data_IF_146691670192
#
_entry.id   IF_146691670192
#
_cell.length_a   1.000
_cell.length_b   1.000
_cell.length_c   1.000
_cell.angle_alpha   90.00
_cell.angle_beta   90.00
_cell.angle_gamma   90.00
#
_symmetry.space_group_name_H-M   'P 1'
#
loop_
_entity.id
_entity.type
_entity.pdbx_description
1 polymer ?
#
# COMPACT_ATOMS: atom_id res chain seq x y z
N UNK A 1 -9.59 -10.84 18.41
CA UNK A 1 -9.97 -9.62 18.04
C UNK A 1 -11.41 -8.95 18.54
N UNK A 2 -11.43 -7.92 19.00
CA UNK A 2 -12.88 -7.32 19.38
C UNK A 2 -13.34 -6.11 17.93
N UNK A 3 -12.06 -5.28 17.59
CA UNK A 3 -12.28 -4.03 16.80
C UNK A 3 -11.12 -3.93 15.96
N UNK A 4 -11.42 -3.63 14.71
CA UNK A 4 -10.39 -3.91 13.36
C UNK A 4 -10.72 -2.16 13.04
N UNK A 5 -9.13 -1.57 12.65
CA UNK A 5 -9.18 -0.39 11.82
C UNK A 5 -9.15 -0.94 10.62
N UNK A 6 -9.85 -0.58 9.62
CA UNK A 6 -9.30 -0.82 8.36
C UNK A 6 -8.75 0.76 7.40
N UNK A 7 -8.03 0.80 6.83
CA UNK A 7 -7.55 1.75 6.07
C UNK A 7 -7.82 1.98 4.60
N UNK A 8 -8.69 2.57 3.66
CA UNK A 8 -9.13 2.74 3.13
C UNK A 8 -7.84 3.71 2.02
N UNK A 9 -8.41 3.24 0.46
CA UNK A 9 -7.14 4.34 -0.32
C UNK A 9 -7.37 5.65 -0.82
N UNK A 10 -8.42 6.70 -0.32
CA UNK A 10 -8.33 7.71 -0.30
C UNK A 10 -8.74 8.09 -1.94
N UNK A 11 -9.26 8.77 -2.81
CA UNK A 11 -9.94 9.17 -4.00
C UNK A 11 -8.74 8.09 -4.97
N UNK A 12 -9.56 7.63 -5.68
CA UNK A 12 -9.53 6.17 -6.87
C UNK A 12 -8.39 7.26 -8.19
N UNK A 13 -7.05 6.37 -7.89
CA UNK A 13 -6.24 6.76 -9.01
C UNK A 13 -6.37 6.16 -10.32
N UNK A 14 -5.82 6.62 -11.24
CA UNK A 14 -6.11 5.53 -12.48
C UNK A 14 -5.12 4.79 -12.37
N UNK A 15 -5.63 3.50 -12.77
CA UNK A 15 -5.00 2.14 -12.65
C UNK A 15 -5.56 0.98 -11.79
N UNK A 16 -5.99 1.73 -10.12
CA UNK A 16 -7.06 1.33 -9.47
C UNK A 16 -8.26 0.66 -9.97
N UNK A 17 -8.89 1.38 -10.58
CA UNK A 17 -10.13 0.82 -10.73
C UNK A 17 -11.15 1.26 -9.60
N UNK A 18 -12.18 0.07 -9.35
CA UNK A 18 -13.07 0.33 -8.09
C UNK A 18 -12.41 -1.02 -6.89
N UNK A 19 -11.41 -1.55 -7.20
CA UNK A 19 -10.83 -2.89 -6.48
C UNK A 19 -10.85 -2.60 -5.15
N UNK A 20 -10.16 -1.26 -4.80
CA UNK A 20 -10.35 -1.18 -3.34
C UNK A 20 -11.96 -0.91 -2.85
N UNK A 21 -12.54 -0.81 -3.54
CA UNK A 21 -13.55 -0.19 -3.24
C UNK A 21 -14.88 -1.30 -2.56
N UNK A 22 -14.32 -2.44 -3.84
CA UNK A 22 -14.75 -3.94 -3.50
C UNK A 22 -14.66 -4.56 -2.29
N UNK A 23 -13.37 -4.70 -2.07
CA UNK A 23 -12.84 -5.60 -1.22
C UNK A 23 -12.53 -4.69 0.15
N UNK A 24 -12.40 -3.60 -0.03
CA UNK A 24 -12.61 -2.97 1.74
C UNK A 24 -14.51 -2.71 2.15
N UNK A 25 -15.31 -3.06 1.12
CA UNK A 25 -16.53 -3.42 1.65
C UNK A 25 -16.79 -4.67 1.77
N UNK A 26 -15.88 -5.14 1.44
CA UNK A 26 -16.12 -6.70 1.70
C UNK A 26 -15.80 -7.07 3.07
N UNK A 27 -14.67 -6.70 3.24
CA UNK A 27 -13.84 -6.87 4.37
C UNK A 27 -14.97 -6.17 5.41
N UNK A 28 -15.01 -5.01 5.10
CA UNK A 28 -15.89 -3.98 6.29
C UNK A 28 -17.33 -5.44 6.78
N UNK A 29 -17.72 -5.73 6.00
CA UNK A 29 -19.29 -6.84 5.84
C UNK A 29 -18.92 -7.91 6.49
N UNK A 30 -17.69 -8.81 5.68
CA UNK A 30 -17.38 -9.95 6.50
C UNK A 30 -16.99 -10.28 8.13
N UNK A 31 -16.11 -8.99 8.60
CA UNK A 31 -16.25 -8.28 10.03
C UNK A 31 -17.15 -8.00 10.70
N UNK A 32 -18.29 -7.13 10.24
CA UNK A 32 -19.38 -7.26 11.34
C UNK A 32 -20.63 -8.25 11.34
N UNK A 33 -20.36 -9.33 10.33
CA UNK A 33 -20.63 -10.53 10.41
C UNK A 33 -20.41 -11.59 11.61
N UNK A 34 -19.05 -11.81 11.48
CA UNK A 34 -18.30 -12.14 12.69
C UNK A 34 -18.42 -11.23 14.31
N UNK A 35 -18.84 -10.29 14.15
CA UNK A 35 -19.45 -9.88 15.47
C UNK A 35 -18.21 -8.70 15.68
N UNK A 36 -17.41 -8.28 14.40
CA UNK A 36 -16.32 -7.31 15.21
C UNK A 36 -16.57 -6.30 14.68
N UNK A 37 -16.22 -5.06 15.50
CA UNK A 37 -16.31 -3.45 15.72
C UNK A 37 -15.45 -3.38 14.53
N UNK A 38 -16.64 -2.26 13.54
CA UNK A 38 -15.33 -1.87 12.41
C UNK A 38 -14.97 -0.26 12.43
N UNK A 39 -14.13 -0.36 12.78
CA UNK A 39 -13.45 1.08 11.94
C UNK A 39 -12.96 1.59 10.78
N UNK A 40 -13.67 2.59 10.20
CA UNK A 40 -13.09 3.01 8.82
C UNK A 40 -12.14 4.37 8.72
N UNK A 41 -11.18 4.04 8.21
CA UNK A 41 -10.84 5.98 8.18
C UNK A 41 -10.42 5.70 6.65
N UNK A 42 -10.82 6.90 5.81
CA UNK A 42 -10.59 6.99 4.43
C UNK A 42 -11.27 8.51 3.73
N UNK A 43 -10.08 9.23 3.07
CA UNK A 43 -10.22 10.46 2.73
C UNK A 43 -11.51 10.93 1.56
N UNK A 44 -11.77 9.85 0.91
CA UNK A 44 -13.09 9.55 -0.45
C UNK A 44 -14.07 9.78 0.17
N UNK A 45 -15.34 10.62 0.22
CA UNK A 45 -16.76 10.58 0.51
C UNK A 45 -17.26 9.87 -0.25
N UNK A 46 -17.25 9.84 -1.81
CA UNK A 46 -17.84 8.56 -3.11
C UNK A 46 -17.10 7.72 -3.20
N UNK A 47 -17.34 7.37 -2.33
CA UNK A 47 -17.02 5.19 -2.67
C UNK A 47 -18.58 4.59 -1.31
N UNK A 48 -18.41 3.55 -1.67
CA UNK A 48 -19.46 3.05 -1.11
C UNK A 48 -18.99 2.56 0.51
N UNK A 49 -17.42 2.36 0.38
CA UNK A 49 -16.88 2.04 1.68
C UNK A 49 -17.43 2.90 2.87
N UNK A 50 -17.54 4.46 2.99
CA UNK A 50 -17.99 5.44 3.31
C UNK A 50 -19.27 5.63 3.64
N UNK A 51 -20.37 4.89 2.98
CA UNK A 51 -21.63 5.02 3.52
C UNK A 51 -22.23 4.36 4.78
N UNK A 52 -23.14 5.45 5.35
CA UNK A 52 -23.05 5.10 7.04
C UNK A 52 -23.70 3.57 7.42
N UNK A 53 -23.92 2.64 6.53
CA UNK A 53 -24.26 1.18 7.14
C UNK A 53 -23.26 0.52 7.15
N UNK A 54 -21.70 0.90 6.37
CA UNK A 54 -21.09 -0.01 6.11
C UNK A 54 -20.09 -0.49 7.37
N UNK A 55 -19.58 0.41 8.07
CA UNK A 55 -18.77 0.44 9.04
C UNK A 55 -19.41 0.68 10.58
N UNK A 56 -18.91 0.79 11.55
CA UNK A 56 -19.82 0.59 12.74
C UNK A 56 -19.29 2.71 13.26
N UNK A 57 -18.34 2.80 12.84
CA UNK A 57 -17.49 3.63 12.53
C UNK A 57 -16.81 4.77 11.34
N UNK A 58 -17.01 5.51 10.97
CA UNK A 58 -16.73 5.87 10.13
C UNK A 58 -16.13 7.21 9.79
N UNK A 59 -14.57 7.42 9.33
CA UNK A 59 -13.55 8.38 9.48
C UNK A 59 -13.76 8.86 8.09
N UNK A 60 -14.11 10.31 7.75
CA UNK A 60 -13.81 10.83 6.67
C UNK A 60 -12.99 12.31 6.69
N UNK A 61 -11.06 11.74 7.00
CA UNK A 61 -10.21 11.91 7.71
C UNK A 61 -9.20 12.14 6.56
N UNK A 62 -7.93 13.00 6.77
CA UNK A 62 -6.91 13.01 5.30
C UNK A 62 -5.71 11.39 6.33
N UNK A 63 -5.59 10.81 5.07
CA UNK A 63 -5.02 9.85 5.46
C UNK A 63 -3.58 9.87 5.93
N UNK A 64 -3.24 9.54 7.08
CA UNK A 64 -2.04 10.78 7.51
C UNK A 64 -2.05 9.69 9.37
N UNK A 65 -0.79 9.91 9.70
CA UNK A 65 -0.58 9.00 10.84
C UNK A 65 -0.95 10.23 12.01
N UNK A 66 -1.38 11.23 12.06
CA UNK A 66 -1.89 12.61 12.76
C UNK A 66 -3.26 11.89 13.13
N UNK A 67 -4.10 11.72 11.80
CA UNK A 67 -6.06 11.14 11.46
C UNK A 67 -5.43 9.19 12.59
N UNK A 68 -5.21 8.63 12.36
CA UNK A 68 -4.77 7.21 13.04
C UNK A 68 -4.76 7.56 14.62
N UNK A 69 -3.45 8.63 14.98
CA UNK A 69 -3.50 8.58 16.57
C UNK A 69 -4.83 9.37 17.16
N UNK A 70 -5.52 10.05 16.26
CA UNK A 70 -6.93 10.41 16.73
C UNK A 70 -8.14 10.04 16.73
N UNK A 71 -8.16 8.73 16.15
CA UNK A 71 -8.70 7.42 16.07
C UNK A 71 -7.93 6.80 17.22
N UNK A 72 -7.08 6.41 17.39
CA UNK A 72 -6.64 5.59 18.70
C UNK A 72 -6.85 6.13 19.72
N UNK A 73 -7.14 7.30 19.54
CA UNK A 73 -7.22 7.56 21.05
C UNK A 73 -8.36 7.84 21.44
N UNK A 74 -9.56 7.63 20.95
CA UNK A 74 -11.15 7.60 20.47
C UNK A 74 -11.63 6.28 20.82
N UNK A 75 -10.97 5.30 20.50
CA UNK A 75 -11.64 3.76 20.39
C UNK A 75 -10.43 2.79 20.57
N UNK A 76 -10.39 1.74 21.39
CA UNK A 76 -9.41 1.11 21.66
C UNK A 76 -9.75 0.07 20.48
N UNK A 77 -8.62 -0.10 19.45
CA UNK A 77 -8.52 -0.90 18.29
C UNK A 77 -7.41 -1.82 18.88
N UNK A 78 -8.52 -2.95 18.87
CA UNK A 78 -7.03 -4.55 18.52
C UNK A 78 -5.77 -4.49 17.52
N UNK A 79 -6.99 -4.53 15.83
CA UNK A 79 -6.04 -4.71 14.73
C UNK A 79 -6.68 -3.45 13.67
N UNK A 80 -5.14 -3.54 13.12
CA UNK A 80 -4.83 -2.41 11.79
C UNK A 80 -5.06 -3.50 10.24
N UNK A 81 -6.16 -3.39 9.50
CA UNK A 81 -5.64 -3.86 7.94
C UNK A 81 -5.56 -2.91 7.11
N UNK A 82 -4.27 -3.25 6.57
CA UNK A 82 -3.79 -2.31 5.77
C UNK A 82 -4.44 -2.39 3.98
N UNK A 83 -4.43 -3.76 4.20
CA UNK A 83 -4.23 -4.15 2.62
C UNK A 83 -5.49 -4.11 1.74
N UNK A 84 -6.69 -3.24 2.26
CA UNK A 84 -7.85 -2.86 1.94
C UNK A 84 -7.83 -1.52 1.33
N UNK A 85 -6.72 -0.89 1.43
CA UNK A 85 -6.34 0.77 1.01
C UNK A 85 -5.32 0.68 -0.21
N UNK A 86 -5.39 -0.34 -0.66
CA UNK A 86 -3.74 -0.17 -1.78
C UNK A 86 -2.59 0.41 -0.97
N UNK A 87 -1.54 1.13 -1.85
CA UNK A 87 -0.17 1.59 -1.47
C UNK A 87 -0.54 2.87 -0.66
N UNK A 88 -1.60 3.82 -0.96
CA UNK A 88 -1.54 4.49 0.35
C UNK A 88 -2.16 4.44 1.56
N UNK A 89 -2.67 2.77 1.98
CA UNK A 89 -2.64 2.56 3.08
C UNK A 89 -1.56 1.93 3.77
N UNK A 90 -1.18 1.22 2.95
CA UNK A 90 0.39 0.43 2.73
C UNK A 90 1.69 1.22 3.70
N UNK A 91 1.77 2.44 2.94
CA UNK A 91 2.63 3.38 3.39
C UNK A 91 2.64 4.22 4.61
N UNK A 92 1.03 4.19 4.66
CA UNK A 92 0.02 4.88 6.13
C UNK A 92 0.41 3.71 6.94
N UNK A 93 0.41 2.83 6.93
CA UNK A 93 0.93 1.73 7.97
C UNK A 93 2.50 1.72 8.15
N UNK A 94 3.01 1.36 7.21
CA UNK A 94 4.87 1.90 7.61
C UNK A 94 5.10 2.63 8.35
N UNK A 95 4.39 4.05 7.65
CA UNK A 95 4.77 5.24 8.41
C UNK A 95 4.30 5.39 10.15
N UNK A 96 3.22 4.96 10.10
CA UNK A 96 2.73 4.83 11.57
C UNK A 96 3.57 3.45 12.24
N UNK A 97 4.18 2.82 11.81
CA UNK A 97 5.12 1.69 12.53
C UNK A 97 6.47 2.47 12.85
N UNK A 98 6.97 3.25 11.73
CA UNK A 98 8.31 3.82 11.52
C UNK A 98 8.37 4.73 13.20
N UNK A 99 7.08 5.34 13.46
CA UNK A 99 6.78 6.16 14.06
C UNK A 99 6.20 5.94 15.88
N UNK A 100 6.11 4.40 15.47
CA UNK A 100 5.88 3.89 17.16
C UNK A 100 4.59 3.63 17.31
N UNK A 101 3.23 3.98 16.51
CA UNK A 101 2.18 4.74 16.37
C UNK A 101 1.58 3.01 16.99
N UNK A 102 1.48 2.16 16.28
CA UNK A 102 1.07 0.57 16.46
C UNK A 102 1.30 0.13 17.76
N UNK A 103 2.59 0.57 18.22
CA UNK A 103 3.02 -0.37 19.35
C UNK A 103 2.65 0.67 20.76
N UNK A 104 2.69 1.70 20.33
CA UNK A 104 1.93 2.93 21.16
C UNK A 104 0.70 2.52 22.08
N UNK A 105 -0.47 2.36 20.82
CA UNK A 105 -1.30 1.89 21.11
C UNK A 105 -1.68 0.48 21.42
N UNK A 106 -0.98 -0.35 21.36
CA UNK A 106 -0.82 -2.04 21.29
C UNK A 106 -1.92 -2.54 20.14
N UNK A 107 -1.78 -2.06 19.03
CA UNK A 107 -2.58 -2.36 17.87
C UNK A 107 -1.55 -3.62 17.05
N UNK A 108 -2.72 -4.51 16.70
CA UNK A 108 -1.72 -5.61 15.51
C UNK A 108 -1.54 -5.48 14.22
N UNK A 109 -1.18 -5.75 13.74
CA UNK A 109 -1.18 -5.42 11.95
C UNK A 109 -1.16 -7.29 11.25
N UNK A 110 -2.84 -6.54 10.67
CA UNK A 110 -2.96 -8.02 10.72
C UNK A 110 -3.60 -8.04 8.84
N UNK A 111 -3.54 -9.06 8.52
CA UNK A 111 -3.09 -9.13 6.77
C UNK A 111 -2.08 -9.42 6.24
N UNK A 112 -1.05 -8.72 6.94
CA UNK A 112 0.35 -8.78 6.00
C UNK A 112 1.28 -8.00 7.61
N UNK A 113 2.15 -8.33 7.30
CA UNK A 113 3.18 -7.83 8.30
C UNK A 113 4.24 -6.45 7.55
N UNK A 114 4.67 -5.54 8.15
CA UNK A 114 5.63 -4.15 7.64
C UNK A 114 7.04 -4.92 6.91
N UNK A 115 7.47 -6.30 7.44
CA UNK A 115 8.45 -6.14 6.75
C UNK A 115 8.44 -7.15 5.60
N UNK A 116 7.44 -7.64 5.14
CA UNK A 116 6.52 -7.98 3.95
C UNK A 116 6.11 -7.31 3.01
N UNK A 117 5.51 -6.14 3.50
CA UNK A 117 5.32 -4.99 2.68
C UNK A 117 6.38 -3.98 2.06
N UNK A 118 7.45 -3.87 2.99
CA UNK A 118 8.47 -3.63 2.60
C UNK A 118 9.17 -4.17 1.21
N UNK A 119 9.34 -6.00 1.26
CA UNK A 119 10.00 -6.46 0.80
C UNK A 119 8.99 -6.25 -1.05
N UNK A 120 8.02 -6.26 -0.68
CA UNK A 120 7.34 -6.84 -1.71
C UNK A 120 6.96 -5.24 -2.98
N UNK A 121 6.93 -4.00 -1.74
CA UNK A 121 6.51 -2.36 -2.20
C UNK A 121 8.34 -2.41 -3.03
N UNK A 122 9.22 -2.85 -2.50
CA UNK A 122 10.20 -2.36 -3.41
C UNK A 122 11.42 -3.38 -3.72
N UNK A 123 11.06 -2.72 -5.38
CA UNK A 123 11.76 -3.92 -6.57
C UNK A 123 12.74 -4.67 -6.09
N UNK A 124 13.93 -3.54 -5.77
CA UNK A 124 15.24 -4.12 -5.50
C UNK A 124 15.37 -5.33 -3.93
N UNK A 125 14.40 -4.89 -3.43
CA UNK A 125 14.55 -5.73 -2.14
C UNK A 125 13.17 -7.28 -2.69
N UNK A 126 13.10 -6.99 -3.72
CA UNK A 126 11.69 -7.80 -4.08
C UNK A 126 13.05 -9.01 -5.02
N UNK A 127 13.68 -8.45 -5.78
CA UNK A 127 14.81 -9.09 -6.58
C UNK A 127 15.48 -9.88 -5.55
N UNK A 128 16.40 -9.06 -4.85
CA UNK A 128 16.93 -10.00 -3.90
C UNK A 128 15.99 -11.47 -3.46
N UNK A 129 15.19 -11.25 -2.91
CA UNK A 129 14.26 -12.54 -2.06
C UNK A 129 14.12 -13.19 -3.01
N UNK A 130 14.04 -12.79 -4.63
CA UNK A 130 13.62 -13.81 -5.34
C UNK A 130 14.53 -14.78 -5.71
N UNK A 131 16.13 -14.41 -5.59
CA UNK A 131 17.52 -14.42 -5.72
C UNK A 131 18.01 -15.31 -4.92
N UNK A 132 17.15 -15.29 -3.75
CA UNK A 132 17.60 -15.66 -2.50
C UNK A 132 16.80 -17.22 -2.65
N UNK A 133 15.48 -17.12 -3.07
CA UNK A 133 14.86 -18.20 -3.07
C UNK A 133 14.73 -19.16 -4.09
N UNK A 134 16.17 -18.43 -5.10
CA UNK A 134 15.84 -19.21 -6.56
C UNK A 134 14.87 -19.33 -7.39
N UNK A 135 13.97 -18.37 -7.32
CA UNK A 135 12.91 -18.08 -8.14
C UNK A 135 13.31 -17.69 -9.33
N UNK A 136 13.26 -17.50 -11.38
CA UNK A 136 13.84 -16.93 -11.97
C UNK A 136 12.73 -15.51 -12.41
N UNK A 137 13.50 -14.72 -12.24
CA UNK A 137 12.68 -13.23 -12.95
C UNK A 137 13.17 -12.84 -14.05
N UNK A 138 12.76 -11.69 -14.12
CA UNK A 138 13.44 -10.87 -15.43
C UNK A 138 14.62 -9.98 -15.35
N UNK A 139 15.80 -9.88 -15.95
CA UNK A 139 17.03 -9.43 -15.57
C UNK A 139 16.38 -7.80 -15.23
N UNK A 140 17.08 -7.63 -14.19
CA UNK A 140 16.73 -5.86 -13.67
C UNK A 140 17.91 -5.32 -12.89
N UNK A 141 18.03 -4.01 -13.07
CA UNK A 141 19.04 -3.56 -12.10
C UNK A 141 18.17 -2.05 -11.96
N UNK A 142 18.87 -1.71 -10.25
CA UNK A 142 18.49 -0.23 -10.10
C UNK A 142 19.70 0.72 -10.25
N UNK A 143 19.07 1.74 -10.85
CA UNK A 143 19.68 3.14 -11.27
C UNK A 143 19.07 4.37 -10.35
N UNK A 144 19.57 4.92 -9.66
CA UNK A 144 20.44 6.42 -8.95
C UNK A 144 20.03 7.27 -9.49
N UNK A 145 20.69 7.21 -10.54
CA UNK A 145 21.50 8.45 -11.18
C UNK A 145 21.49 8.01 -13.16
N UNK A 146 21.41 9.22 -13.34
CA UNK A 146 21.77 8.83 -14.84
C UNK A 146 22.83 8.39 -15.69
N UNK A 147 24.28 8.13 -14.62
CA UNK A 147 25.30 8.13 -15.35
C UNK A 147 25.08 5.93 -15.00
N UNK A 148 24.18 6.03 -13.82
CA UNK A 148 24.46 4.42 -14.06
C UNK A 148 23.57 3.47 -14.93
N UNK A 149 21.87 4.30 -14.88
CA UNK A 149 21.19 4.21 -16.05
C UNK A 149 21.17 4.15 -17.29
N UNK A 150 22.66 4.91 -17.68
CA UNK A 150 23.56 4.71 -19.03
C UNK A 150 24.46 3.56 -19.01
N UNK A 151 25.23 3.20 -17.97
CA UNK A 151 26.14 1.95 -17.87
C UNK A 151 25.00 0.53 -17.86
N UNK A 152 23.77 0.65 -17.14
CA UNK A 152 22.99 -0.59 -17.02
C UNK A 152 22.44 -0.87 -18.74
N UNK A 153 22.43 0.82 -19.17
CA UNK A 153 21.29 -0.11 -20.57
C UNK A 153 22.12 -0.39 -21.31
N UNK A 154 24.09 0.01 -21.18
CA UNK A 154 25.05 -0.45 -22.25
C UNK A 154 25.18 -2.06 -22.10
N UNK A 155 24.89 -2.28 -21.19
CA UNK A 155 25.07 -4.09 -20.60
C UNK A 155 23.82 -5.10 -21.03
N UNK A 156 22.75 -4.34 -20.91
CA UNK A 156 21.13 -5.20 -21.34
C UNK A 156 20.95 -4.92 -23.10
N UNK A 157 21.44 -3.96 -23.31
CA UNK A 157 21.12 -3.11 -24.61
C UNK A 157 19.46 -2.50 -24.33
N UNK A 158 18.70 -2.73 -26.09
CA UNK A 158 17.64 -1.87 -25.97
C UNK A 158 16.70 -3.16 -26.72
N UNK A 159 15.20 -2.64 -26.43
CA UNK A 159 14.90 -1.78 -25.86
C UNK A 159 14.73 -2.71 -24.42
N UNK A 160 14.24 -1.31 -23.22
CA UNK A 160 14.46 -1.06 -22.02
C UNK A 160 13.41 -0.73 -21.70
N UNK A 161 12.67 -1.50 -20.80
CA UNK A 161 11.73 -0.92 -19.90
C UNK A 161 12.37 -0.07 -17.99
N UNK A 162 12.16 0.96 -18.66
CA UNK A 162 12.15 2.02 -17.02
C UNK A 162 10.89 2.01 -16.46
N UNK A 163 11.00 1.63 -15.07
CA UNK A 163 10.56 1.90 -13.71
C UNK A 163 10.72 2.49 -13.07
N UNK A 164 9.49 3.59 -11.78
CA UNK A 164 10.40 4.18 -10.77
C UNK A 164 9.55 2.86 -9.96
N UNK A 165 10.45 3.51 -8.48
CA UNK A 165 10.08 2.42 -7.46
C UNK A 165 8.67 2.56 -7.14
N UNK A 166 8.25 2.06 -6.20
CA UNK A 166 6.84 2.43 -5.02
C UNK A 166 5.58 3.27 -5.97
N UNK A 167 5.81 3.11 -7.44
CA UNK A 167 4.20 3.18 -8.25
C UNK A 167 3.34 2.38 -8.46
N UNK A 168 2.11 2.89 -8.42
CA UNK A 168 1.01 2.39 -9.14
C UNK A 168 0.80 2.37 -10.45
N UNK A 169 0.28 1.45 -11.33
CA UNK A 169 0.29 1.48 -12.89
C UNK A 169 0.91 1.74 -14.22
N UNK A 170 1.22 2.73 -14.53
CA UNK A 170 2.31 3.13 -15.57
C UNK A 170 2.65 4.75 -14.93
N UNK A 171 2.78 4.73 -13.93
CA UNK A 171 3.04 5.95 -13.43
C UNK A 171 4.51 6.60 -13.65
N UNK A 172 4.95 7.06 -14.70
CA UNK A 172 6.38 7.28 -14.61
C UNK A 172 6.95 6.06 -15.78
N UNK A 173 6.14 5.36 -16.02
CA UNK A 173 7.12 4.27 -16.57
C UNK A 173 7.14 4.00 -18.27
N UNK A 174 8.50 4.32 -18.54
CA UNK A 174 8.62 4.41 -19.85
C UNK A 174 9.80 2.70 -20.58
N UNK A 175 9.84 2.88 -22.15
CA UNK A 175 10.29 2.02 -22.52
C UNK A 175 11.17 2.75 -23.32
N UNK A 176 12.57 2.51 -23.35
CA UNK A 176 13.99 3.26 -23.90
C UNK A 176 14.03 2.11 -25.16
N UNK A 177 13.70 2.67 -26.46
CA UNK A 177 14.65 1.91 -27.67
C UNK A 177 15.78 2.33 -27.88
N UNK A 178 16.50 3.26 -27.34
CA UNK A 178 17.87 3.89 -27.94
C UNK A 178 18.08 4.43 -27.01
N UNK A 179 19.39 5.24 -27.07
CA UNK A 179 19.60 6.23 -26.03
C UNK A 179 19.25 7.79 -26.65
N UNK A 180 18.43 7.93 -27.17
CA UNK A 180 18.01 9.42 -27.82
C UNK A 180 16.81 8.96 -27.19
N UNK A 181 16.14 8.63 -27.47
CA UNK A 181 14.37 7.79 -27.39
C UNK A 181 13.80 7.37 -26.38
N UNK A 182 13.37 8.05 -25.23
CA UNK A 182 12.78 7.23 -24.27
C UNK A 182 11.52 6.83 -24.50
#
# INVERSE_FOLDING_TARGET
>A
LKSILIIGSGPIIIGQACEFDYSGSQALRSLKEDGIETILINSNPATIMTDPVMADHIYLLPLNTKSIKEILKKHKVDAVLPTMGGQTALNLCIEAGEKGIWEEFKVEIIGVDIDAIQITEDREKFRLLLEKINIPYAPSETATSFLKGKEIAQEFGFPLCVRPSFTLGGTGASIAVSYTHP
#
